data_IF_887299892931
#
_entry.id   IF_887299892931
#
_cell.length_a   1.000
_cell.length_b   1.000
_cell.length_c   1.000
_cell.angle_alpha   90.00
_cell.angle_beta   90.00
_cell.angle_gamma   90.00
#
_symmetry.space_group_name_H-M   'P 1'
#
loop_
_entity.id
_entity.type
_entity.pdbx_description
1 polymer ?
#
# COMPACT_ATOMS: atom_id res chain seq x y z
N UNK A 1 -5.71 8.37 -20.05
CA UNK A 1 -5.43 8.98 -19.36
C UNK A 1 -6.25 7.82 -17.84
N UNK A 2 -5.74 7.70 -16.45
CA UNK A 2 -5.78 6.52 -15.62
C UNK A 2 -7.51 6.76 -14.77
N UNK A 3 -7.58 5.76 -14.42
CA UNK A 3 -9.01 5.48 -13.57
C UNK A 3 -8.66 5.24 -12.56
N UNK A 4 -8.47 5.97 -11.18
CA UNK A 4 -8.25 5.15 -10.12
C UNK A 4 -9.33 3.73 -9.60
N UNK A 5 -8.66 2.91 -9.26
CA UNK A 5 -9.58 1.72 -8.67
C UNK A 5 -9.28 1.55 -7.32
N UNK A 6 -10.27 2.39 -6.44
CA UNK A 6 -10.08 2.24 -4.96
C UNK A 6 -11.07 2.25 -4.63
N UNK A 7 -10.81 1.16 -3.03
CA UNK A 7 -12.61 0.09 -2.46
C UNK A 7 -12.93 0.92 -1.74
N UNK A 8 -12.32 2.06 -1.18
CA UNK A 8 -12.34 3.33 0.01
C UNK A 8 -11.91 4.54 -0.42
N UNK A 9 -11.96 5.87 0.13
CA UNK A 9 -11.75 6.57 -0.13
C UNK A 9 -11.80 7.58 1.73
N UNK A 10 -11.78 6.77 2.70
CA UNK A 10 -12.14 6.60 4.03
C UNK A 10 -10.46 6.19 4.76
N UNK A 11 -9.64 7.82 5.15
CA UNK A 11 -8.22 7.51 5.63
C UNK A 11 -8.35 7.32 7.33
N UNK A 12 -9.41 7.36 8.25
CA UNK A 12 -9.97 7.03 9.57
C UNK A 12 -11.33 7.24 9.73
N UNK A 13 -11.74 5.93 10.39
CA UNK A 13 -13.44 5.47 10.87
C UNK A 13 -13.82 6.07 11.98
N UNK A 14 -12.38 6.59 12.48
CA UNK A 14 -13.05 6.97 14.26
C UNK A 14 -13.68 7.89 14.33
N UNK A 15 -14.25 7.79 15.70
CA UNK A 15 -15.50 8.78 15.74
C UNK A 15 -14.69 10.01 16.21
N UNK A 16 -15.12 11.38 15.36
CA UNK A 16 -14.20 12.54 16.08
C UNK A 16 -12.89 12.68 15.85
N UNK A 17 -12.44 11.63 15.04
CA UNK A 17 -10.76 11.45 14.22
C UNK A 17 -11.11 11.31 12.67
N UNK A 18 -12.14 11.25 12.10
CA UNK A 18 -12.14 10.86 10.49
C UNK A 18 -11.47 11.98 9.72
N UNK A 19 -11.13 11.03 8.75
CA UNK A 19 -10.29 12.15 7.62
C UNK A 19 -10.44 10.84 6.56
N UNK A 20 -11.17 11.50 4.85
CA UNK A 20 -11.15 11.02 4.19
C UNK A 20 -10.21 11.63 2.73
N UNK A 21 -10.49 11.34 1.71
CA UNK A 21 -9.65 11.46 0.24
C UNK A 21 -11.03 11.83 -0.53
N UNK A 22 -11.25 13.14 -1.16
CA UNK A 22 -12.39 13.65 -2.10
C UNK A 22 -11.62 13.50 -3.47
N UNK A 23 -12.05 12.97 -3.91
CA UNK A 23 -11.57 13.32 -5.49
C UNK A 23 -12.44 14.73 -6.38
N UNK A 24 -11.25 15.51 -6.47
CA UNK A 24 -12.24 16.60 -7.51
C UNK A 24 -11.78 16.65 -8.70
N UNK A 25 -12.81 16.60 -9.79
CA UNK A 25 -12.74 16.63 -11.12
C UNK A 25 -12.33 17.71 -12.16
N UNK A 26 -11.50 17.76 -12.92
CA UNK A 26 -11.30 19.13 -13.51
C UNK A 26 -11.69 18.79 -15.07
N UNK A 27 -11.39 19.71 -15.71
CA UNK A 27 -11.20 20.07 -17.50
C UNK A 27 -10.63 18.66 -17.90
N UNK A 28 -8.98 18.40 -17.39
CA UNK A 28 -8.31 18.10 -18.21
C UNK A 28 -8.13 16.68 -17.35
N UNK A 29 -8.70 16.47 -15.76
CA UNK A 29 -8.86 15.25 -15.63
C UNK A 29 -9.13 15.20 -14.32
N UNK A 30 -8.20 14.90 -12.74
CA UNK A 30 -9.13 14.79 -11.26
C UNK A 30 -7.70 15.02 -10.63
N UNK A 31 -8.08 15.19 -9.37
CA UNK A 31 -6.50 15.62 -8.16
C UNK A 31 -7.53 15.01 -7.09
N UNK A 32 -6.93 14.32 -6.15
CA UNK A 32 -7.04 13.95 -5.01
C UNK A 32 -7.19 14.81 -3.69
N UNK A 33 -8.37 15.45 -3.05
CA UNK A 33 -8.05 16.48 -1.68
C UNK A 33 -7.93 15.83 -0.43
N UNK A 34 -7.60 16.11 0.78
CA UNK A 34 -7.66 15.28 1.84
C UNK A 34 -8.97 16.21 2.81
N UNK A 35 -9.70 15.97 3.50
CA UNK A 35 -11.12 16.58 4.42
C UNK A 35 -10.93 15.62 5.26
N UNK A 36 -10.62 16.62 6.72
CA UNK A 36 -10.44 16.26 8.22
C UNK A 36 -12.56 16.37 8.72
N UNK A 37 -12.64 15.44 9.15
CA UNK A 37 -13.98 15.50 9.34
C UNK A 37 -14.84 14.10 9.00
N UNK A 38 -16.33 14.20 9.59
CA UNK A 38 -17.18 13.17 8.35
C UNK A 38 -17.56 13.86 7.26
N UNK A 39 -17.04 13.22 6.22
CA UNK A 39 -17.75 13.16 4.54
C UNK A 39 -19.06 13.56 4.60
N UNK A 40 -19.55 14.52 4.00
CA UNK A 40 -20.94 14.92 3.61
C UNK A 40 -21.70 13.53 3.20
N UNK A 41 -21.32 12.91 2.26
CA UNK A 41 -21.55 11.68 1.56
C UNK A 41 -21.09 10.30 2.42
N UNK A 42 -21.08 9.74 3.64
CA UNK A 42 -20.34 8.78 3.43
C UNK A 42 -20.10 7.58 3.72
N UNK A 43 -21.23 6.78 2.82
CA UNK A 43 -21.46 5.83 2.01
C UNK A 43 -20.54 6.06 1.28
N UNK A 44 -20.61 6.76 -0.09
CA UNK A 44 -20.07 7.05 -1.68
C UNK A 44 -18.53 7.09 -1.08
N UNK A 45 -17.86 8.05 -0.06
CA UNK A 45 -16.71 7.67 0.70
C UNK A 45 -15.88 6.37 1.51
N UNK A 46 -17.02 5.66 1.99
CA UNK A 46 -16.56 4.49 2.47
C UNK A 46 -16.65 3.35 0.98
N UNK A 47 -17.53 3.01 0.23
CA UNK A 47 -17.04 2.66 -0.97
C UNK A 47 -16.27 3.04 -2.01
N UNK A 48 -15.55 3.96 -2.25
CA UNK A 48 -14.51 4.83 -3.16
C UNK A 48 -15.14 4.76 -4.60
N UNK A 49 -14.52 3.85 -5.50
CA UNK A 49 -14.83 3.55 -6.64
C UNK A 49 -15.98 2.40 -7.00
N UNK A 50 -15.57 1.37 -5.73
CA UNK A 50 -16.18 0.14 -5.76
C UNK A 50 -17.53 0.08 -6.16
N UNK A 51 -17.88 -1.00 -7.19
CA UNK A 51 -19.43 -0.87 -7.44
C UNK A 51 -19.85 -2.75 -6.64
N UNK A 52 -18.81 -3.59 -7.43
CA UNK A 52 -19.92 -5.01 -6.63
C UNK A 52 -18.50 -5.68 -7.04
N UNK A 53 -17.77 -6.78 -6.29
CA UNK A 53 -16.94 -7.23 -6.17
C UNK A 53 -15.63 -7.19 -6.94
N UNK A 54 -15.14 -7.26 -8.16
CA UNK A 54 -14.01 -6.82 -8.94
C UNK A 54 -14.70 -5.68 -10.04
N UNK A 55 -15.58 -4.72 -10.05
CA UNK A 55 -16.33 -3.96 -10.79
C UNK A 55 -15.93 -2.78 -10.17
N UNK A 56 -15.64 -1.24 -10.93
CA UNK A 56 -15.31 0.22 -10.19
C UNK A 56 -16.01 0.67 -11.52
N UNK A 57 -15.86 2.11 -10.99
CA UNK A 57 -17.08 3.29 -11.40
C UNK A 57 -15.84 3.71 -12.51
N UNK A 58 -16.27 4.56 -13.32
CA UNK A 58 -15.32 5.82 -13.48
C UNK A 58 -15.19 6.70 -12.57
N UNK A 59 -14.63 7.64 -11.84
CA UNK A 59 -15.25 9.21 -11.16
C UNK A 59 -15.37 9.98 -12.57
N UNK A 60 -15.25 10.38 -13.16
CA UNK A 60 -15.32 10.96 -14.65
C UNK A 60 -16.48 11.06 -15.22
N UNK A 61 -16.50 9.92 -15.67
CA UNK A 61 -18.07 8.81 -16.43
C UNK A 61 -19.05 8.82 -16.11
N UNK A 62 -18.50 8.37 -14.44
CA UNK A 62 -19.53 7.29 -14.04
C UNK A 62 -19.56 5.45 -14.90
N UNK A 63 -19.02 5.82 -15.74
CA UNK A 63 -19.12 4.07 -16.68
C UNK A 63 -18.96 3.30 -15.45
N UNK A 64 -19.37 1.92 -15.50
CA UNK A 64 -18.75 0.98 -15.09
C UNK A 64 -17.87 0.04 -15.99
N UNK A 65 -16.59 -0.45 -14.86
CA UNK A 65 -15.16 -0.76 -15.42
C UNK A 65 -15.22 -2.34 -14.96
N UNK A 66 -15.73 -2.92 -15.72
CA UNK A 66 -15.85 -4.68 -15.48
C UNK A 66 -14.42 -5.26 -15.15
N UNK A 67 -14.71 -6.29 -14.32
CA UNK A 67 -13.26 -7.04 -14.02
C UNK A 67 -12.41 -7.68 -15.10
N UNK A 68 -13.22 -7.93 -16.32
CA UNK A 68 -12.48 -9.18 -17.18
C UNK A 68 -11.63 -7.14 -17.92
N UNK A 69 -12.02 -6.39 -18.00
CA UNK A 69 -11.29 -5.09 -18.49
C UNK A 69 -10.29 -4.80 -17.38
N UNK A 70 -10.28 -5.14 -16.50
CA UNK A 70 -9.15 -4.34 -15.75
C UNK A 70 -7.84 -5.88 -15.00
N UNK A 71 -8.41 -7.02 -15.60
CA UNK A 71 -7.43 -8.21 -15.40
C UNK A 71 -6.84 -8.12 -16.61
N UNK A 72 -7.67 -7.84 -18.10
CA UNK A 72 -6.74 -7.45 -19.17
C UNK A 72 -5.57 -6.45 -19.21
N UNK A 73 -6.16 -5.21 -18.84
CA UNK A 73 -5.22 -4.10 -18.87
C UNK A 73 -4.30 -4.43 -17.65
N UNK A 74 -4.14 -5.29 -16.15
CA UNK A 74 -3.72 -5.63 -15.65
C UNK A 74 -2.62 -6.53 -16.01
N UNK A 75 -2.65 -7.80 -16.57
CA UNK A 75 -2.10 -8.63 -17.51
C UNK A 75 -1.11 -8.34 -18.42
N UNK A 76 -1.77 -7.13 -19.25
CA UNK A 76 -0.87 -6.18 -20.23
C UNK A 76 0.31 -5.37 -19.36
N UNK A 77 0.19 -5.22 -18.11
CA UNK A 77 1.28 -4.25 -17.49
C UNK A 77 0.78 -2.65 -17.38
N UNK A 78 -0.61 -2.60 -18.04
CA UNK A 78 -0.57 -1.26 -18.00
C UNK A 78 -1.88 -0.90 -16.75
N UNK A 79 -1.29 -1.55 -15.64
CA UNK A 79 -1.59 -1.17 -14.48
C UNK A 79 -0.75 -0.03 -13.10
N UNK A 80 -1.12 0.56 -12.72
CA UNK A 80 -0.21 1.73 -11.94
C UNK A 80 -0.43 2.78 -10.68
N UNK A 81 0.49 3.00 -10.11
CA UNK A 81 -0.20 3.77 -8.48
C UNK A 81 -0.23 5.14 -8.91
N UNK A 82 -1.39 5.70 -7.82
CA UNK A 82 -1.66 6.86 -7.90
C UNK A 82 -1.85 7.26 -6.42
N UNK A 83 -1.10 7.96 -6.25
CA UNK A 83 -0.39 8.89 -4.95
C UNK A 83 -2.10 9.90 -4.33
N UNK A 84 -2.70 9.03 -3.12
CA UNK A 84 -3.68 9.79 -3.08
C UNK A 84 -3.93 10.70 -1.58
N UNK A 85 -3.38 10.36 -0.73
CA UNK A 85 -2.76 11.24 0.39
C UNK A 85 -1.63 11.00 0.85
N UNK A 86 -0.83 12.02 2.20
CA UNK A 86 0.31 11.56 2.97
C UNK A 86 -0.03 11.35 4.24
N UNK A 87 0.03 10.32 4.97
CA UNK A 87 -0.17 10.34 6.21
C UNK A 87 1.29 10.45 6.95
N UNK A 88 1.87 11.23 7.72
CA UNK A 88 2.27 11.73 8.95
C UNK A 88 2.14 11.71 10.12
N UNK A 89 3.37 11.30 11.16
CA UNK A 89 3.22 11.50 12.38
C UNK A 89 2.76 12.91 13.13
N UNK A 90 2.56 13.16 13.75
CA UNK A 90 2.08 14.40 14.72
C UNK A 90 2.17 14.48 16.27
N UNK A 91 2.19 15.27 17.05
CA UNK A 91 2.08 14.98 18.58
C UNK A 91 1.18 14.67 18.61
N UNK A 92 -0.30 14.99 18.68
CA UNK A 92 -1.91 14.45 18.80
C UNK A 92 -2.58 12.95 18.23
N UNK A 93 -1.63 12.84 16.97
CA UNK A 93 -1.80 10.99 15.93
C UNK A 93 -1.21 11.91 15.12
N UNK A 94 -2.11 11.08 13.84
CA UNK A 94 -1.85 11.29 12.31
C UNK A 94 -2.48 12.39 11.97
N UNK A 95 -1.54 13.09 11.07
CA UNK A 95 -2.00 14.20 10.09
C UNK A 95 -2.15 13.47 8.71
N UNK A 96 -2.86 14.29 8.19
CA UNK A 96 -3.24 13.69 6.74
C UNK A 96 -3.23 15.05 6.00
N UNK A 97 -2.21 15.12 4.86
CA UNK A 97 -1.78 15.69 3.99
C UNK A 97 -2.29 15.70 2.66
N UNK A 98 -2.57 16.78 1.73
CA UNK A 98 -2.93 16.50 0.70
C UNK A 98 -1.67 15.90 -0.06
N UNK A 99 -1.34 14.89 -1.21
CA UNK A 99 -0.83 14.31 -2.00
C UNK A 99 -0.65 15.40 -3.31
N UNK A 100 0.82 16.00 -3.44
CA UNK A 100 1.89 17.13 -4.18
C UNK A 100 2.20 16.27 -4.93
N UNK A 101 2.75 16.66 -6.24
CA UNK A 101 3.71 16.18 -7.85
C UNK A 101 4.48 15.59 -6.57
N UNK A 102 5.41 16.82 -5.97
CA UNK A 102 6.43 16.50 -5.26
C UNK A 102 6.65 15.29 -4.35
N UNK A 103 5.52 14.75 -3.65
CA UNK A 103 5.25 13.90 -2.44
C UNK A 103 5.29 12.20 -3.73
N UNK A 104 4.51 12.87 -4.77
CA UNK A 104 4.68 11.39 -5.80
C UNK A 104 5.91 11.20 -6.46
N UNK A 105 6.75 12.32 -6.57
CA UNK A 105 8.13 12.07 -7.29
C UNK A 105 9.12 11.69 -6.30
N UNK A 106 9.39 11.87 -4.93
CA UNK A 106 9.99 11.57 -4.46
C UNK A 106 9.32 9.60 -3.89
N UNK A 107 8.38 9.53 -4.45
CA UNK A 107 7.34 8.27 -4.06
C UNK A 107 8.55 7.20 -5.15
N UNK A 108 8.55 7.53 -6.05
CA UNK A 108 8.97 6.80 -7.63
C UNK A 108 10.21 6.56 -7.18
N UNK A 109 11.54 7.22 -6.62
CA UNK A 109 12.90 7.25 -6.55
C UNK A 109 13.20 6.13 -5.43
N UNK A 110 12.36 5.84 -4.59
CA UNK A 110 12.81 4.01 -4.02
C UNK A 110 12.80 3.43 -5.03
N UNK A 111 14.31 2.49 -4.73
CA UNK A 111 14.12 1.18 -5.55
C UNK A 111 15.04 0.32 -4.78
N UNK A 112 14.10 -0.72 -4.61
CA UNK A 112 14.64 -2.09 -3.62
C UNK A 112 16.02 -2.22 -4.60
N UNK A 113 16.77 -3.10 -3.60
CA UNK A 113 18.16 -3.69 -4.48
C UNK A 113 17.93 -5.09 -4.93
N UNK A 114 16.71 -5.96 -3.90
CA UNK A 114 16.08 -7.00 -3.56
C UNK A 114 14.92 -7.31 -3.85
N UNK A 115 14.44 -7.97 -4.31
CA UNK A 115 12.56 -8.32 -4.71
C UNK A 115 12.55 -10.00 -4.61
N UNK A 116 11.32 -10.73 -3.76
CA UNK A 116 11.16 -12.02 -3.93
C UNK A 116 10.63 -12.09 -5.46
N UNK A 117 11.18 -13.25 -6.01
CA UNK A 117 10.78 -13.26 -7.58
C UNK A 117 10.20 -15.15 -7.59
N UNK A 118 9.92 -15.82 -6.30
CA UNK A 118 8.84 -16.93 -6.18
C UNK A 118 7.41 -16.36 -6.74
N UNK A 119 7.11 -17.08 -8.23
CA UNK A 119 5.64 -17.18 -8.33
C UNK A 119 4.79 -18.10 -7.39
N UNK A 120 3.96 -16.69 -6.85
CA UNK A 120 2.65 -17.33 -6.38
C UNK A 120 1.58 -18.73 -7.27
N UNK A 121 1.34 -19.67 -6.83
CA UNK A 121 0.38 -20.43 -6.91
C UNK A 121 -0.74 -19.95 -8.32
N UNK A 122 -1.00 -20.68 -9.41
CA UNK A 122 -1.80 -20.48 -10.25
C UNK A 122 -3.15 -21.08 -9.32
N UNK A 123 -3.67 -20.82 -8.43
CA UNK A 123 -5.05 -21.41 -8.08
C UNK A 123 -5.64 -19.69 -7.57
N UNK A 124 -6.75 -19.59 -8.85
CA UNK A 124 -7.94 -18.33 -8.37
C UNK A 124 -8.70 -18.59 -7.26
N UNK A 125 -8.59 -19.44 -6.57
CA UNK A 125 -9.63 -19.50 -5.22
C UNK A 125 -8.68 -19.47 -4.26
N UNK A 126 -7.54 -19.47 -4.03
CA UNK A 126 -6.36 -19.27 -3.31
C UNK A 126 -5.72 -17.83 -3.15
N UNK A 127 -5.40 -17.94 -4.68
CA UNK A 127 -4.55 -16.14 -4.43
C UNK A 127 -5.13 -15.87 -5.50
N UNK A 128 -5.90 -14.56 -5.46
CA UNK A 128 -6.59 -13.81 -7.06
C UNK A 128 -5.25 -12.75 -7.40
N UNK A 129 -4.01 -12.27 -6.99
CA UNK A 129 -3.64 -11.03 -7.75
C UNK A 129 -2.96 -11.77 -8.88
N UNK A 130 -2.48 -13.20 -9.30
CA UNK A 130 -2.40 -13.27 -10.43
C UNK A 130 -3.32 -12.93 -11.96
N UNK A 131 -4.16 -12.62 -11.02
CA UNK A 131 -5.18 -12.31 -11.89
C UNK A 131 -5.20 -10.52 -12.88
N UNK A 132 -4.50 -9.85 -11.51
CA UNK A 132 -4.17 -8.42 -11.91
C UNK A 132 -2.64 -8.28 -12.77
N UNK A 133 -1.99 -9.54 -12.74
CA UNK A 133 -0.88 -9.49 -13.36
C UNK A 133 0.41 -9.77 -12.36
N UNK A 134 -0.44 -9.98 -11.37
CA UNK A 134 1.11 -9.66 -9.89
C UNK A 134 1.53 -11.37 -9.75
N UNK A 135 2.14 -11.72 -10.32
CA UNK A 135 2.76 -13.57 -10.56
C UNK A 135 3.31 -13.70 -9.36
N UNK A 136 4.80 -13.28 -9.00
CA UNK A 136 5.24 -13.06 -7.95
C UNK A 136 5.50 -12.42 -6.54
N UNK A 137 5.40 -13.21 -5.65
CA UNK A 137 5.57 -12.57 -4.16
C UNK A 137 6.06 -11.18 -3.83
N UNK A 138 6.88 -10.74 -4.32
CA UNK A 138 7.72 -9.62 -4.83
C UNK A 138 6.63 -8.23 -5.38
N UNK A 139 5.82 -8.41 -6.00
CA UNK A 139 4.82 -7.83 -7.13
C UNK A 139 3.50 -7.27 -6.09
N UNK A 140 3.63 -7.90 -4.86
CA UNK A 140 2.66 -7.84 -4.14
C UNK A 140 2.52 -6.09 -3.26
N UNK A 141 4.07 -5.40 -3.22
CA UNK A 141 4.67 -4.60 -2.81
C UNK A 141 5.02 -3.53 -3.61
N UNK A 142 5.03 -2.56 -3.18
CA UNK A 142 5.47 -1.27 -4.02
C UNK A 142 7.04 -1.22 -3.88
N UNK A 143 7.63 -0.52 -4.85
CA UNK A 143 9.11 -0.26 -4.66
C UNK A 143 9.56 0.19 -2.86
N UNK A 144 8.65 1.13 -2.57
CA UNK A 144 8.84 1.50 -1.27
C UNK A 144 8.53 0.69 0.31
N UNK A 145 7.55 -0.43 -0.19
CA UNK A 145 7.59 -0.90 0.45
C UNK A 145 8.57 -1.94 1.19
N UNK A 146 9.01 -2.66 -0.15
CA UNK A 146 9.85 -3.41 -0.42
C UNK A 146 11.61 -3.22 0.28
N UNK A 147 11.45 -1.65 -0.14
CA UNK A 147 13.02 -1.31 0.12
C UNK A 147 12.68 -0.88 2.11
N UNK A 148 11.76 -0.25 2.52
CA UNK A 148 11.32 -0.60 4.18
C UNK A 148 11.56 -1.98 4.61
N UNK A 149 10.73 -2.74 3.61
CA UNK A 149 10.53 -4.19 4.93
C UNK A 149 12.08 -4.54 4.76
N UNK A 150 13.21 -4.71 3.61
CA UNK A 150 14.28 -5.13 3.60
C UNK A 150 15.01 -4.01 4.52
N UNK A 151 15.05 -2.81 4.91
CA UNK A 151 15.83 -2.21 5.64
C UNK A 151 15.55 -2.17 7.00
N UNK A 152 14.20 -2.45 7.73
CA UNK A 152 13.73 -2.92 9.02
C UNK A 152 14.29 -4.60 9.38
N UNK A 153 14.53 -5.52 7.90
CA UNK A 153 14.60 -6.75 8.07
C UNK A 153 16.53 -6.77 8.50
N UNK A 154 17.15 -5.48 7.76
CA UNK A 154 18.62 -5.46 8.18
C UNK A 154 19.06 -5.64 9.48
N UNK A 155 18.31 -3.83 10.15
CA UNK A 155 17.75 -3.33 11.53
C UNK A 155 17.75 -4.37 13.00
N UNK A 156 17.06 -5.38 12.38
CA UNK A 156 17.30 -6.36 13.21
C UNK A 156 18.48 -7.60 13.61
N UNK A 157 18.95 -7.36 12.89
CA UNK A 157 20.62 -8.16 12.67
C UNK A 157 21.10 -7.25 13.46
N UNK A 158 21.44 -6.28 13.15
CA UNK A 158 22.21 -4.87 13.61
C UNK A 158 22.08 -4.87 14.94
N UNK A 159 20.57 -4.51 15.52
CA UNK A 159 20.12 -4.45 16.94
C UNK A 159 20.53 -5.89 17.85
N UNK A 160 20.38 -7.07 17.11
CA UNK A 160 20.88 -8.23 17.52
C UNK A 160 22.19 -8.74 18.25
N UNK A 161 23.15 -7.64 17.34
CA UNK A 161 24.09 -7.89 17.55
C UNK A 161 25.13 -6.97 18.50
N UNK A 162 24.27 -5.83 18.82
CA UNK A 162 24.37 -4.95 19.41
C UNK A 162 24.09 -4.94 20.50
N UNK A 163 23.44 -5.73 20.95
CA UNK A 163 22.26 -6.91 22.49
C UNK A 163 23.12 -7.60 23.10
N UNK A 164 23.99 -8.24 22.34
CA UNK A 164 25.03 -9.53 22.15
C UNK A 164 26.36 -8.88 22.77
N UNK A 165 26.73 -7.81 22.24
CA UNK A 165 28.00 -7.13 22.55
C UNK A 165 28.05 -6.06 24.30
N UNK A 166 26.39 -5.95 24.11
CA UNK A 166 26.28 -5.10 25.71
C UNK A 166 26.14 -5.56 26.49
N UNK A 167 25.99 -7.16 26.27
CA UNK A 167 25.77 -8.44 27.58
C UNK A 167 27.32 -8.65 28.28
N UNK A 168 27.35 -7.42 29.73
CA UNK A 168 28.19 -7.47 30.71
C UNK A 168 28.58 -9.35 31.19
N UNK A 169 29.40 -9.33 32.01
CA UNK A 169 29.72 -10.71 32.35
C UNK A 169 28.51 -11.60 32.99
N UNK A 170 27.33 -11.09 33.50
CA UNK A 170 26.24 -11.49 34.12
C UNK A 170 25.51 -11.64 33.63
N UNK A 171 25.31 -11.61 31.96
CA UNK A 171 24.10 -11.62 31.26
C UNK A 171 24.04 -13.23 30.52
N UNK A 172 23.02 -14.12 31.26
CA UNK A 172 22.76 -15.21 30.76
C UNK A 172 21.85 -14.75 29.81
N UNK A 173 21.90 -15.36 28.70
CA UNK A 173 20.98 -15.81 27.47
C UNK A 173 21.12 -16.73 27.05
N UNK A 174 20.62 -17.90 27.73
CA UNK A 174 20.96 -19.18 26.80
C UNK A 174 19.59 -19.07 25.75
N UNK A 175 19.79 -18.85 24.64
CA UNK A 175 19.70 -19.14 23.42
C UNK A 175 20.18 -20.88 23.29
N UNK A 176 18.86 -21.15 23.04
CA UNK A 176 18.77 -23.16 22.72
C UNK A 176 19.87 -22.71 21.33
N UNK A 177 20.80 -23.21 20.92
CA UNK A 177 21.44 -23.57 19.16
C UNK A 177 20.15 -24.52 18.17
N UNK A 178 19.27 -24.72 18.59
CA UNK A 178 18.41 -25.13 17.71
C UNK A 178 17.42 -24.00 17.03
N UNK A 179 17.67 -22.91 17.03
CA UNK A 179 17.06 -21.85 16.30
C UNK A 179 18.24 -21.28 15.16
N UNK A 180 19.39 -21.58 15.38
CA UNK A 180 20.62 -21.75 14.10
C UNK A 180 20.36 -22.36 12.79
N UNK A 181 20.07 -23.31 13.27
CA UNK A 181 19.21 -24.15 11.56
C UNK A 181 18.18 -23.60 10.96
N UNK A 182 17.51 -22.76 11.08
CA UNK A 182 17.02 -22.38 9.90
C UNK A 182 17.17 -20.97 8.88
N UNK A 183 17.99 -21.30 8.46
CA UNK A 183 18.08 -20.71 7.15
C UNK A 183 17.42 -21.33 6.10
N UNK A 184 15.90 -20.63 5.74
CA UNK A 184 15.26 -20.62 4.42
C UNK A 184 14.89 -18.98 4.15
#
# INVERSE_FOLDING_TARGET
MWVPLASTFMLSTKTGKEAYVEPVIEDDGYRFTVKVGKPKHAEAAKAGTKLARANFGCIMSGTPIPSDHIYSEANAGRMGAKLVAIVAEGERGRVYLLPTPEHESVARKASPEWKPENLMPDNPRWFSPPFYGLKAYGDLFTPRQLVSLTTFSDLVQEARERVMADEGPHGRATMDPLLTSMNL
#
